data_IF_573326790089
#
_entry.id   IF_573326790089
#
_cell.length_a   1.000
_cell.length_b   1.000
_cell.length_c   1.000
_cell.angle_alpha   90.00
_cell.angle_beta   90.00
_cell.angle_gamma   90.00
#
_symmetry.space_group_name_H-M   'P 1'
#
loop_
_entity.id
_entity.type
_entity.pdbx_description
1 polymer ?
#
# COMPACT_ATOMS: atom_id res chain seq x y z
N UNK A 1 -78.24 9.67 -39.67
CA UNK A 1 -77.87 10.96 -38.62
C UNK A 1 -77.02 10.07 -38.14
N UNK A 2 -75.59 10.37 -38.05
CA UNK A 2 -74.25 9.95 -38.05
C UNK A 2 -74.00 10.81 -36.78
N UNK A 3 -73.58 9.90 -35.81
CA UNK A 3 -73.13 10.98 -34.75
C UNK A 3 -71.01 10.48 -34.55
N UNK A 4 -70.48 11.98 -34.41
CA UNK A 4 -69.05 11.56 -34.39
C UNK A 4 -68.48 10.54 -33.38
N UNK A 5 -67.45 9.28 -34.07
CA UNK A 5 -67.01 8.85 -32.77
C UNK A 5 -65.52 9.79 -32.48
N UNK A 6 -65.45 9.75 -30.49
CA UNK A 6 -64.42 10.55 -30.84
C UNK A 6 -63.05 9.31 -29.69
N UNK A 7 -62.26 9.36 -30.75
CA UNK A 7 -60.88 8.78 -30.19
C UNK A 7 -59.90 9.17 -29.40
N UNK A 8 -59.90 8.80 -28.32
CA UNK A 8 -59.28 9.67 -27.29
C UNK A 8 -57.54 8.95 -27.77
N UNK A 9 -56.61 9.16 -27.79
CA UNK A 9 -55.45 8.85 -27.92
C UNK A 9 -54.80 8.89 -27.00
N UNK A 10 -54.38 7.73 -26.00
CA UNK A 10 -53.94 7.56 -24.75
C UNK A 10 -52.26 7.99 -25.16
N UNK A 11 -51.68 8.68 -24.95
CA UNK A 11 -50.20 8.70 -24.54
C UNK A 11 -49.74 8.35 -23.61
N UNK A 12 -49.13 7.04 -23.93
CA UNK A 12 -48.34 6.03 -22.97
C UNK A 12 -46.73 6.66 -22.79
N UNK A 13 -46.53 7.94 -22.17
CA UNK A 13 -45.40 8.64 -21.57
C UNK A 13 -44.58 7.36 -21.40
N UNK A 14 -43.51 7.02 -22.15
CA UNK A 14 -42.23 5.99 -21.47
C UNK A 14 -41.08 6.52 -20.78
N UNK A 15 -41.28 6.73 -19.51
CA UNK A 15 -40.63 7.55 -19.01
C UNK A 15 -39.06 6.48 -18.72
N UNK A 16 -38.47 6.98 -20.08
CA UNK A 16 -36.82 6.60 -19.62
C UNK A 16 -36.22 6.55 -18.27
N UNK A 17 -36.60 5.95 -16.99
CA UNK A 17 -35.01 6.43 -16.33
C UNK A 17 -34.13 5.82 -16.50
N UNK A 18 -33.12 6.43 -17.22
CA UNK A 18 -31.83 7.05 -16.91
C UNK A 18 -30.79 6.51 -15.93
N UNK A 19 -31.05 5.38 -15.27
CA UNK A 19 -30.07 4.98 -14.18
C UNK A 19 -29.02 5.71 -14.79
N UNK A 20 -28.06 6.67 -14.76
CA UNK A 20 -27.02 7.35 -14.46
C UNK A 20 -25.97 6.10 -13.35
N UNK A 21 -25.34 5.20 -13.97
CA UNK A 21 -24.34 3.93 -13.64
C UNK A 21 -23.42 5.44 -12.56
N UNK A 22 -23.40 5.32 -11.53
CA UNK A 22 -22.16 6.19 -11.35
C UNK A 22 -21.27 5.10 -11.28
N UNK A 23 -19.97 5.69 -12.24
CA UNK A 23 -19.36 5.17 -12.26
C UNK A 23 -17.92 5.47 -11.77
N UNK A 24 -18.24 6.08 -10.29
CA UNK A 24 -17.53 5.66 -8.98
C UNK A 24 -17.79 4.22 -7.94
N UNK A 25 -18.02 3.19 -9.15
CA UNK A 25 -18.10 1.86 -7.98
C UNK A 25 -16.55 1.87 -7.87
N UNK A 26 -16.30 2.08 -6.84
CA UNK A 26 -15.66 1.95 -5.52
C UNK A 26 -14.41 0.96 -6.45
N UNK A 27 -13.22 1.97 -6.41
CA UNK A 27 -11.71 1.94 -6.49
C UNK A 27 -11.76 1.39 -4.58
N UNK A 28 -11.19 0.49 -4.32
CA UNK A 28 -11.53 0.08 -3.40
C UNK A 28 -9.96 0.97 -2.28
N UNK A 29 -9.30 1.74 -2.93
CA UNK A 29 -8.02 2.45 -2.59
C UNK A 29 -8.92 4.03 -2.41
N UNK A 30 -7.76 4.81 -1.49
CA UNK A 30 -7.58 5.77 -1.07
C UNK A 30 -6.34 6.45 -1.77
N UNK A 31 -5.48 7.61 -2.15
CA UNK A 31 -4.24 8.31 -2.16
C UNK A 31 -4.38 8.55 -0.54
N UNK A 32 -3.07 7.69 -0.30
CA UNK A 32 -2.19 8.50 0.82
C UNK A 32 -2.18 10.21 1.41
N UNK A 33 -2.09 10.89 0.49
CA UNK A 33 -1.65 11.92 0.59
C UNK A 33 -3.45 12.71 0.51
N UNK A 34 -4.07 12.32 0.31
CA UNK A 34 -5.57 13.15 -0.21
C UNK A 34 -6.17 12.76 1.47
N UNK A 35 -6.04 11.80 1.98
CA UNK A 35 -5.80 11.59 3.27
C UNK A 35 -5.09 11.92 5.06
N UNK A 36 -4.02 12.31 4.64
CA UNK A 36 -2.91 12.87 5.19
C UNK A 36 -1.67 13.67 4.29
N UNK A 37 -2.16 14.60 3.60
CA UNK A 37 -1.02 15.71 2.99
C UNK A 37 0.26 15.62 3.78
N UNK A 38 0.31 15.50 5.30
CA UNK A 38 1.68 15.55 6.00
C UNK A 38 2.76 14.68 5.73
N UNK A 39 2.35 13.03 4.99
CA UNK A 39 2.92 11.91 4.70
C UNK A 39 3.81 12.22 3.54
N UNK A 40 5.06 12.17 2.95
CA UNK A 40 5.91 12.17 2.56
C UNK A 40 5.89 10.87 1.57
N UNK A 41 5.74 11.54 0.29
CA UNK A 41 5.38 10.17 -1.09
C UNK A 41 6.42 10.69 -1.70
N UNK A 42 7.30 9.89 -2.33
CA UNK A 42 8.53 8.55 -2.74
C UNK A 42 8.03 7.76 -3.55
N UNK A 43 7.38 7.53 -4.42
CA UNK A 43 7.44 6.10 -4.86
C UNK A 43 8.73 5.86 -5.50
N UNK A 44 9.58 4.81 -5.44
CA UNK A 44 10.65 4.25 -5.67
C UNK A 44 10.63 3.89 -7.45
N UNK A 45 9.41 2.84 -7.44
CA UNK A 45 9.20 2.25 -8.76
C UNK A 45 8.86 3.02 -9.84
N UNK A 46 8.37 4.58 -9.61
CA UNK A 46 8.29 5.46 -10.62
C UNK A 46 9.35 6.33 -11.36
N UNK A 47 10.53 5.76 -10.20
CA UNK A 47 12.25 6.70 -10.55
C UNK A 47 13.23 5.29 -11.01
N UNK A 48 14.08 5.72 -10.90
CA UNK A 48 15.22 4.60 -10.89
C UNK A 48 16.02 3.77 -9.69
N UNK A 49 15.49 4.28 -8.36
CA UNK A 49 16.00 4.26 -7.36
C UNK A 49 15.32 2.49 -6.63
N UNK A 50 15.70 1.74 -7.42
CA UNK A 50 15.00 0.50 -7.17
C UNK A 50 16.10 -0.76 -7.58
N UNK A 51 16.17 -1.63 -7.38
CA UNK A 51 17.03 -2.70 -7.73
C UNK A 51 16.73 -3.17 -9.14
N UNK A 52 15.70 -3.14 -10.39
CA UNK A 52 15.96 -2.79 -11.37
C UNK A 52 16.47 -1.63 -11.97
N UNK A 53 16.35 -0.30 -11.92
CA UNK A 53 16.96 0.93 -11.85
C UNK A 53 16.36 1.45 -13.01
N UNK A 54 15.47 1.32 -13.24
CA UNK A 54 14.22 1.87 -14.24
C UNK A 54 12.73 2.13 -13.72
N UNK A 55 12.35 3.17 -14.22
CA UNK A 55 10.64 3.35 -13.58
C UNK A 55 9.64 2.07 -14.04
N UNK A 56 8.88 1.65 -13.23
CA UNK A 56 7.81 0.51 -13.60
C UNK A 56 6.74 0.78 -13.45
N UNK A 57 6.28 1.99 -12.60
CA UNK A 57 5.15 3.08 -12.29
C UNK A 57 5.36 4.45 -13.74
N UNK A 58 3.86 4.04 -13.97
CA UNK A 58 3.87 5.53 -14.87
C UNK A 58 3.98 7.12 -14.10
N UNK A 59 4.29 7.68 -15.25
CA UNK A 59 4.34 9.57 -14.56
C UNK A 59 2.79 9.45 -13.89
N UNK A 60 3.31 10.28 -12.47
CA UNK A 60 1.83 11.27 -11.85
C UNK A 60 1.41 9.69 -10.98
N UNK A 61 1.93 8.60 -11.07
CA UNK A 61 0.85 7.20 -9.77
C UNK A 61 1.23 7.90 -8.56
N UNK A 62 0.23 7.74 -8.17
CA UNK A 62 0.07 8.21 -6.72
C UNK A 62 -0.25 7.38 -5.65
N UNK A 63 -0.25 7.36 -4.46
CA UNK A 63 0.15 6.18 -3.29
C UNK A 63 -0.88 5.49 -2.82
N UNK A 64 -1.45 4.65 -3.20
CA UNK A 64 -3.21 4.26 -3.27
C UNK A 64 -2.60 3.19 -1.86
N UNK A 65 -3.98 3.08 -1.10
CA UNK A 65 -3.65 1.67 0.05
C UNK A 65 -5.38 1.71 0.38
N UNK A 66 -5.72 1.33 0.56
CA UNK A 66 -7.29 0.60 1.21
C UNK A 66 -6.68 1.86 2.62
N UNK A 67 -8.71 2.12 2.53
CA UNK A 67 -8.93 3.25 3.85
C UNK A 67 -8.37 2.90 4.49
N UNK A 68 -8.67 1.55 5.23
CA UNK A 68 -7.93 1.42 6.84
C UNK A 68 -6.42 1.57 6.98
N UNK A 69 -6.13 1.13 6.00
CA UNK A 69 -4.86 1.41 5.92
C UNK A 69 -4.07 3.32 5.84
N UNK A 70 -4.65 3.76 5.18
CA UNK A 70 -3.92 4.97 5.10
C UNK A 70 -5.03 5.87 6.91
N UNK A 71 -6.15 5.61 7.39
CA UNK A 71 -6.17 5.63 8.92
C UNK A 71 -5.31 5.23 9.80
N UNK A 72 -4.77 3.89 9.34
CA UNK A 72 -3.62 3.55 10.06
C UNK A 72 -2.30 4.00 9.82
N UNK A 73 -1.72 4.80 9.04
CA UNK A 73 -1.11 5.46 8.73
C UNK A 73 -0.68 6.77 9.19
N UNK A 74 -2.06 7.34 9.33
CA UNK A 74 -2.82 8.98 9.94
C UNK A 74 -1.88 8.76 11.35
N UNK A 75 -2.39 7.16 12.08
CA UNK A 75 -1.77 7.68 13.38
C UNK A 75 -0.42 7.45 13.69
N UNK A 76 0.51 6.72 12.63
CA UNK A 76 1.51 6.45 12.63
C UNK A 76 2.47 7.83 12.80
N UNK A 77 2.36 8.66 11.56
CA UNK A 77 2.04 9.94 11.47
C UNK A 77 2.15 10.71 12.72
N UNK A 78 0.83 10.78 13.43
CA UNK A 78 0.54 11.18 14.16
C UNK A 78 1.86 11.51 15.48
N UNK A 79 1.90 10.13 15.95
CA UNK A 79 3.02 9.25 16.45
C UNK A 79 4.14 9.76 16.35
N UNK A 80 4.83 9.90 15.30
CA UNK A 80 6.16 10.35 14.81
C UNK A 80 6.43 11.93 15.20
N UNK A 81 5.28 12.53 14.63
CA UNK A 81 5.51 14.35 15.04
C UNK A 81 5.25 14.36 16.15
N UNK A 82 5.31 13.92 16.94
CA UNK A 82 5.11 14.25 18.33
C UNK A 82 6.96 13.94 18.61
N UNK A 83 7.62 13.18 18.02
CA UNK A 83 9.31 12.76 17.96
C UNK A 83 10.00 14.02 16.99
N UNK A 84 9.67 14.44 16.28
CA UNK A 84 10.14 15.75 15.30
C UNK A 84 10.48 14.85 14.46
N UNK A 85 10.04 13.59 13.58
CA UNK A 85 9.58 12.86 12.83
C UNK A 85 8.56 12.45 11.97
N UNK A 86 8.55 12.03 10.84
CA UNK A 86 7.43 11.95 9.93
C UNK A 86 7.62 10.64 9.05
N UNK A 87 6.72 10.36 8.22
CA UNK A 87 6.76 9.17 7.27
C UNK A 87 7.31 9.47 5.80
N UNK A 88 7.80 8.70 5.20
CA UNK A 88 8.17 8.81 3.80
C UNK A 88 7.43 7.41 3.47
N UNK A 89 6.76 7.32 2.28
CA UNK A 89 5.97 6.37 1.83
C UNK A 89 6.96 6.22 -0.10
N UNK A 90 7.48 5.08 0.26
CA UNK A 90 8.35 4.38 -0.79
C UNK A 90 7.45 3.57 -1.52
N UNK A 91 6.69 2.57 -1.13
CA UNK A 91 5.60 1.95 -2.33
C UNK A 91 4.58 1.60 -1.48
N UNK A 92 3.45 1.64 -2.15
CA UNK A 92 1.62 1.19 -1.96
C UNK A 92 1.43 0.20 -2.78
N UNK A 93 0.01 1.10 -2.78
CA UNK A 93 -0.53 -0.17 -3.98
C UNK A 93 0.17 -0.40 -5.13
N UNK A 94 0.63 -1.84 -5.44
CA UNK A 94 1.18 -2.12 -6.56
C UNK A 94 0.64 -3.31 -7.25
N UNK A 95 0.08 -3.08 -8.48
CA UNK A 95 -0.36 -3.63 -10.12
C UNK A 95 0.26 -5.23 -9.97
N UNK A 96 -0.56 -6.20 -9.94
CA UNK A 96 -0.06 -7.60 -10.54
C UNK A 96 0.75 -7.52 -11.70
N UNK A 97 0.36 -6.55 -12.52
CA UNK A 97 1.59 -6.21 -13.79
C UNK A 97 3.28 -6.00 -13.38
N UNK A 98 3.17 -5.07 -12.03
CA UNK A 98 4.51 -4.48 -11.94
C UNK A 98 5.05 -5.46 -11.30
N UNK A 99 4.24 -6.45 -10.22
CA UNK A 99 4.72 -7.57 -9.72
C UNK A 99 5.64 -8.15 -10.45
N UNK A 100 4.89 -8.78 -11.43
CA UNK A 100 5.49 -9.72 -12.57
C UNK A 100 6.27 -9.29 -12.94
N UNK A 101 6.51 -8.25 -13.17
CA UNK A 101 8.05 -7.40 -13.74
C UNK A 101 9.26 -7.82 -12.62
N UNK A 102 8.78 -7.11 -11.40
CA UNK A 102 10.01 -7.59 -10.66
C UNK A 102 10.10 -8.91 -10.37
N UNK A 103 8.97 -9.65 -10.38
CA UNK A 103 9.89 -11.16 -9.96
C UNK A 103 10.07 -12.03 -11.30
N UNK A 104 10.12 -11.56 -12.64
CA UNK A 104 11.23 -11.69 -13.53
C UNK A 104 12.25 -10.86 -13.68
N UNK A 105 12.47 -9.84 -13.20
CA UNK A 105 13.85 -9.27 -12.73
C UNK A 105 15.05 -10.22 -11.42
N UNK A 106 14.08 -10.74 -10.49
CA UNK A 106 14.53 -10.92 -9.18
C UNK A 106 14.54 -12.97 -9.40
N UNK A 107 13.72 -13.16 -9.64
CA UNK A 107 13.36 -14.57 -9.41
C UNK A 107 13.55 -15.15 -8.28
N UNK A 108 13.86 -14.66 -7.18
CA UNK A 108 14.68 -14.64 -6.08
C UNK A 108 13.21 -14.48 -4.73
N UNK A 109 12.43 -15.76 -4.34
CA UNK A 109 11.31 -15.63 -3.28
C UNK A 109 11.66 -14.87 -1.96
N UNK A 110 13.21 -14.82 -1.47
CA UNK A 110 13.48 -14.00 -0.18
C UNK A 110 13.32 -12.64 -0.71
N UNK A 111 13.21 -12.15 -2.13
CA UNK A 111 13.41 -10.69 -1.92
C UNK A 111 11.94 -9.94 -2.64
N UNK A 112 11.40 -11.06 -3.83
CA UNK A 112 10.27 -10.81 -4.40
C UNK A 112 9.26 -11.72 -4.29
N UNK A 113 7.90 -11.51 -3.69
CA UNK A 113 6.77 -12.26 -4.28
C UNK A 113 6.44 -12.91 -5.42
N UNK A 114 6.31 -14.38 -5.55
CA UNK A 114 6.20 -14.52 -6.57
C UNK A 114 4.39 -14.31 -7.27
N UNK A 115 3.52 -13.60 -7.59
CA UNK A 115 2.70 -13.45 -8.13
C UNK A 115 1.71 -14.46 -8.24
N UNK A 116 2.11 -15.50 -9.14
CA UNK A 116 1.56 -16.89 -9.28
C UNK A 116 1.40 -17.67 -7.86
N UNK A 117 1.90 -17.45 -7.38
CA UNK A 117 1.92 -18.34 -5.53
C UNK A 117 1.13 -17.74 -4.57
N UNK A 118 -0.10 -18.67 -4.33
CA UNK A 118 -0.67 -18.07 -2.86
C UNK A 118 -1.62 -16.89 -3.13
N UNK A 119 -1.17 -15.65 -2.46
CA UNK A 119 -2.21 -14.71 -2.42
C UNK A 119 -0.94 -13.83 -3.11
N UNK A 120 0.06 -13.87 -3.71
CA UNK A 120 1.44 -12.98 -4.41
C UNK A 120 1.81 -12.01 -3.61
N UNK A 121 1.86 -10.95 -3.79
CA UNK A 121 2.35 -9.40 -3.24
C UNK A 121 1.49 -9.22 -2.19
N UNK A 122 1.39 -8.79 -0.96
CA UNK A 122 -0.08 -8.09 -0.09
C UNK A 122 0.21 -6.34 -0.85
N UNK A 123 1.46 -5.92 -1.55
CA UNK A 123 1.46 -4.69 -2.04
C UNK A 123 -0.09 -4.15 -2.98
N UNK A 124 -0.56 -5.88 -3.63
CA UNK A 124 -0.72 -5.84 -4.95
C UNK A 124 -2.64 -5.96 -4.09
N UNK A 125 -2.64 -6.00 -2.81
CA UNK A 125 -4.00 -6.04 -2.37
C UNK A 125 -4.38 -4.77 -1.80
N UNK A 126 -3.24 -3.81 -1.39
CA UNK A 126 -3.62 -2.13 -1.00
C UNK A 126 -3.79 -2.59 0.52
N UNK A 127 -2.31 -3.66 1.25
CA UNK A 127 -2.68 -3.50 2.30
C UNK A 127 -1.23 -3.92 3.17
N UNK A 128 -0.14 -3.49 2.22
CA UNK A 128 1.18 -3.20 2.30
C UNK A 128 1.80 -1.87 1.92
N UNK A 129 2.34 -1.32 2.74
CA UNK A 129 3.26 0.05 1.92
C UNK A 129 5.17 -0.71 2.68
N UNK A 130 5.49 0.43 1.73
CA UNK A 130 7.33 0.43 2.22
C UNK A 130 7.60 2.15 2.57
N UNK A 131 7.93 2.20 3.99
CA UNK A 131 8.09 3.15 4.39
C UNK A 131 9.77 3.26 5.14
N UNK A 132 9.42 4.58 5.61
CA UNK A 132 10.97 5.01 6.29
C UNK A 132 10.67 6.86 6.94
N UNK A 133 11.44 6.78 7.58
CA UNK A 133 11.59 8.34 8.09
C UNK A 133 11.93 9.50 7.43
N UNK A 134 11.73 10.55 7.47
CA UNK A 134 11.67 11.44 7.45
C UNK A 134 11.53 12.72 9.02
N UNK A 135 12.38 13.59 9.09
CA UNK A 135 12.74 14.82 9.96
C UNK A 135 11.48 15.87 9.54
N UNK A 136 11.49 16.69 10.65
CA UNK A 136 10.48 17.62 10.40
C UNK A 136 10.42 18.31 9.05
N UNK A 137 11.55 18.63 8.98
CA UNK A 137 11.60 19.47 7.65
C UNK A 137 11.40 18.27 5.95
N UNK A 138 11.14 17.26 6.35
CA UNK A 138 11.19 16.29 5.46
C UNK A 138 12.56 15.62 5.05
N UNK A 139 13.29 15.86 5.57
CA UNK A 139 14.66 15.67 5.02
C UNK A 139 15.04 14.09 5.19
N UNK A 140 15.81 13.10 4.79
CA UNK A 140 16.09 11.87 5.17
C UNK A 140 16.78 11.85 6.05
N UNK A 141 16.43 10.60 7.41
CA UNK A 141 17.53 10.73 8.03
C UNK A 141 18.09 9.20 7.94
N UNK A 142 18.95 8.96 8.60
CA UNK A 142 20.39 7.91 8.59
C UNK A 142 19.38 6.15 8.96
N UNK A 143 19.11 5.65 7.57
CA UNK A 143 18.32 4.53 8.08
C UNK A 143 19.60 2.93 7.51
N UNK A 144 19.17 1.65 8.10
CA UNK A 144 19.98 0.50 8.46
C UNK A 144 20.72 0.37 6.27
N UNK A 145 19.84 0.43 5.28
CA UNK A 145 19.69 0.62 4.01
C UNK A 145 19.30 1.24 3.03
N UNK A 146 19.33 1.29 1.73
CA UNK A 146 18.31 2.20 1.18
C UNK A 146 17.38 1.24 0.71
N UNK A 147 16.29 1.20 -0.11
CA UNK A 147 14.78 0.35 -0.52
C UNK A 147 15.80 -0.55 -1.79
N UNK A 148 14.83 -1.95 -1.77
CA UNK A 148 15.62 -2.90 -2.33
C UNK A 148 16.89 -3.19 -2.37
N UNK A 149 17.63 -2.70 -1.00
CA UNK A 149 19.04 -3.18 -0.70
C UNK A 149 19.03 -4.86 0.24
N UNK A 150 19.08 -5.61 -1.25
CA UNK A 150 18.69 -7.13 -0.42
C UNK A 150 20.27 -7.37 0.53
N UNK A 151 20.87 -7.17 1.02
CA UNK A 151 21.98 -7.24 1.85
C UNK A 151 20.92 -7.36 3.35
N UNK A 152 22.29 -8.25 4.35
CA UNK A 152 22.03 -8.10 5.29
C UNK A 152 21.33 -7.00 6.39
N UNK A 153 22.04 -5.23 5.94
CA UNK A 153 21.53 -4.63 5.99
C UNK A 153 20.01 -4.43 6.16
N UNK A 154 19.57 -5.14 5.21
CA UNK A 154 18.37 -4.97 4.79
C UNK A 154 17.00 -5.51 6.03
N UNK A 155 17.56 -6.55 6.85
CA UNK A 155 17.06 -7.56 8.02
C UNK A 155 16.22 -6.45 9.20
N UNK A 156 15.33 -6.77 9.31
CA UNK A 156 14.10 -6.04 10.50
C UNK A 156 15.04 -5.83 11.41
N UNK A 157 15.97 -6.71 12.26
CA UNK A 157 17.19 -6.31 13.25
C UNK A 157 18.35 -5.61 12.75
N UNK A 158 18.35 -4.47 12.87
CA UNK A 158 20.02 -4.06 12.57
C UNK A 158 20.33 -4.03 13.51
N UNK A 159 22.14 -4.72 13.19
CA UNK A 159 23.02 -5.80 13.48
C UNK A 159 24.31 -4.21 13.71
N UNK A 160 24.23 -2.98 12.74
CA UNK A 160 25.59 -2.63 12.99
C UNK A 160 25.83 -1.90 14.03
N UNK A 161 26.72 -0.95 14.28
CA UNK A 161 27.30 -0.02 15.05
C UNK A 161 26.97 1.09 15.73
N UNK A 162 25.78 1.61 14.54
CA UNK A 162 24.95 3.13 14.75
C UNK A 162 24.45 3.20 15.61
N UNK A 163 24.34 3.92 16.31
CA UNK A 163 23.49 4.05 17.99
C UNK A 163 22.24 5.08 16.91
N UNK A 164 22.55 6.02 15.79
CA UNK A 164 21.38 6.97 14.95
C UNK A 164 20.29 6.02 14.54
N UNK A 165 20.91 5.21 13.71
CA UNK A 165 20.48 3.85 12.61
C UNK A 165 19.64 3.33 13.85
N UNK A 166 20.07 3.16 14.91
CA UNK A 166 19.14 1.98 16.12
C UNK A 166 17.92 2.79 16.19
N UNK A 167 18.47 4.10 17.08
CA UNK A 167 17.25 4.59 16.76
C UNK A 167 16.57 5.05 16.34
N UNK A 168 16.32 5.45 14.85
CA UNK A 168 15.47 5.50 14.01
C UNK A 168 14.66 4.76 13.61
N UNK A 169 15.83 3.24 13.29
CA UNK A 169 14.28 2.00 12.99
C UNK A 169 13.38 1.70 14.14
N UNK A 170 14.25 2.14 15.70
CA UNK A 170 13.12 1.29 16.64
C UNK A 170 11.79 2.54 16.66
N UNK A 171 12.21 3.71 16.52
CA UNK A 171 11.23 4.76 16.27
C UNK A 171 10.38 4.55 15.38
N UNK A 172 10.59 4.43 14.13
CA UNK A 172 9.83 3.84 13.09
C UNK A 172 8.85 2.47 13.31
N UNK A 173 9.38 1.42 13.68
CA UNK A 173 8.99 0.27 14.19
C UNK A 173 8.10 0.52 14.92
N UNK A 174 8.38 1.04 16.04
CA UNK A 174 7.42 1.28 17.35
C UNK A 174 6.17 2.33 17.03
N UNK A 175 6.42 3.18 16.14
CA UNK A 175 5.08 3.82 15.47
C UNK A 175 4.21 2.60 14.32
N UNK A 176 4.61 2.10 13.73
CA UNK A 176 4.22 1.20 13.28
C UNK A 176 3.45 0.00 13.50
N UNK A 177 3.78 -0.48 14.37
CA UNK A 177 3.38 -1.11 15.50
C UNK A 177 1.98 -0.97 16.37
N UNK A 178 2.35 0.24 17.00
CA UNK A 178 1.06 1.15 17.41
C UNK A 178 -0.08 1.31 16.95
N UNK A 179 0.12 1.86 15.55
CA UNK A 179 -0.67 1.97 14.10
C UNK A 179 -1.06 0.41 13.50
N UNK A 180 -0.66 -0.55 14.74
CA UNK A 180 -1.68 -1.70 14.02
C UNK A 180 -0.58 -2.65 12.69
N UNK A 181 0.18 -2.39 12.51
CA UNK A 181 1.08 -2.48 11.44
C UNK A 181 2.21 -3.80 11.62
N UNK A 182 2.18 -4.88 11.17
CA UNK A 182 3.47 -5.73 11.31
C UNK A 182 4.46 -5.70 10.48
N UNK A 183 5.68 -5.98 10.32
CA UNK A 183 6.79 -6.05 9.68
C UNK A 183 7.00 -7.04 9.01
N UNK A 184 8.24 -7.17 8.15
CA UNK A 184 8.51 -8.13 7.47
C UNK A 184 10.22 -8.61 7.95
N UNK A 185 10.44 -9.90 7.71
CA UNK A 185 12.09 -10.19 8.89
C UNK A 185 13.17 -9.51 7.76
N UNK A 186 12.94 -10.13 6.36
CA UNK A 186 13.71 -9.83 5.41
C UNK A 186 13.69 -7.97 4.93
N UNK A 187 12.95 -7.05 5.23
CA UNK A 187 12.71 -6.21 4.79
C UNK A 187 12.59 -5.14 6.40
N UNK A 188 13.39 -4.24 6.47
CA UNK A 188 13.40 -3.37 7.55
C UNK A 188 12.10 -2.21 7.42
N UNK A 189 11.80 -1.52 5.97
CA UNK A 189 10.95 -0.63 5.62
C UNK A 189 9.18 -1.33 5.21
N UNK A 190 8.95 -2.89 5.39
CA UNK A 190 8.06 -3.43 4.88
C UNK A 190 7.06 -3.13 5.78
N UNK A 191 5.90 -3.01 5.31
CA UNK A 191 5.01 -2.64 6.77
C UNK A 191 3.47 -3.53 5.93
N UNK A 192 3.03 -4.50 7.07
CA UNK A 192 1.44 -4.99 6.21
C UNK A 192 0.50 -4.65 7.75
N UNK A 193 -0.63 -4.34 7.00
CA UNK A 193 -1.96 -4.16 8.48
C UNK A 193 -2.46 -5.74 8.87
N UNK A 194 -2.20 -5.96 10.11
CA UNK A 194 -2.55 -6.36 10.74
C UNK A 194 -3.47 -7.58 10.64
N UNK A 195 -4.63 -7.53 10.43
CA UNK A 195 -5.51 -7.73 9.66
C UNK A 195 -6.04 -8.18 8.37
N UNK A 196 -5.04 -8.02 7.71
CA UNK A 196 -5.01 -8.00 6.01
C UNK A 196 -5.60 -8.68 5.52
N UNK A 197 -5.96 -10.17 6.06
CA UNK A 197 -7.30 -11.09 5.45
C UNK A 197 -8.36 -11.12 5.36
N UNK A 198 -8.57 -10.26 6.11
CA UNK A 198 -9.76 -9.81 5.74
C UNK A 198 -10.39 -9.24 4.25
N UNK A 199 -9.07 -8.29 3.68
CA UNK A 199 -9.34 -7.37 2.48
C UNK A 199 -9.52 -8.44 1.38
N UNK A 200 -8.88 -10.23 1.55
CA UNK A 200 -8.97 -11.43 0.66
C UNK A 200 -10.23 -11.86 0.14
N UNK A 201 -10.50 -12.02 -0.97
CA UNK A 201 -11.61 -13.23 -1.34
C UNK A 201 -11.30 -13.90 -0.32
N UNK A 202 -12.70 -14.85 -0.09
CA UNK A 202 -12.57 -16.43 0.67
C UNK A 202 -11.61 -17.28 0.16
N UNK A 203 -11.75 -17.68 -1.80
CA UNK A 203 -10.82 -18.48 -1.75
C UNK A 203 -9.10 -18.06 -1.71
N UNK A 204 -8.82 -16.49 -1.64
CA UNK A 204 -7.38 -16.33 -1.24
C UNK A 204 -7.19 -16.06 0.19
N UNK A 205 -8.02 -16.18 0.96
CA UNK A 205 -8.04 -16.88 2.22
C UNK A 205 -7.49 -17.66 2.97
N UNK A 206 -7.96 -18.74 1.88
CA UNK A 206 -7.82 -20.34 2.48
C UNK A 206 -5.75 -20.67 2.20
N UNK A 207 -5.56 -19.99 0.67
CA UNK A 207 -4.52 -20.08 -0.10
C UNK A 207 -3.17 -19.19 1.45
N UNK A 208 -3.71 -18.24 2.13
CA UNK A 208 -3.44 -17.29 2.71
C UNK A 208 -2.83 -18.02 4.15
N UNK A 209 -3.41 -19.16 4.78
CA UNK A 209 -3.19 -20.10 5.73
C UNK A 209 -1.83 -21.05 5.42
N UNK A 210 -1.67 -21.35 4.44
CA UNK A 210 -0.31 -22.02 3.65
C UNK A 210 0.52 -20.93 3.44
N UNK A 211 0.81 -19.56 3.48
CA UNK A 211 2.00 -18.78 3.27
C UNK A 211 2.22 -18.32 5.19
N UNK A 212 3.01 -19.49 5.57
CA UNK A 212 3.31 -18.91 6.84
C UNK A 212 4.38 -17.01 6.75
N UNK A 213 3.39 -16.77 7.99
CA UNK A 213 4.44 -16.33 8.79
C UNK A 213 4.93 -14.46 8.77
N UNK A 214 4.14 -13.66 8.43
CA UNK A 214 4.13 -12.56 8.82
C UNK A 214 4.75 -12.44 10.16
N UNK A 215 6.16 -12.07 10.59
CA UNK A 215 7.14 -11.83 11.44
C UNK A 215 6.37 -11.25 12.61
N UNK A 216 5.89 -11.37 13.29
CA UNK A 216 5.46 -10.45 14.86
C UNK A 216 6.99 -9.86 14.99
N UNK A 217 7.48 -9.13 15.11
CA UNK A 217 9.01 -8.80 15.59
C UNK A 217 8.66 -7.72 16.76
N UNK A 218 8.64 -8.82 17.80
CA UNK A 218 8.91 -7.95 19.50
C UNK A 218 10.08 -7.05 19.27
N UNK A 219 10.16 -5.72 19.56
CA UNK A 219 10.73 -4.34 19.59
C UNK A 219 11.30 -5.47 20.93
#
# INVERSE_FOLDING_TARGET
MHGPHNKIWLFIALATVLMAINANADCPFVDIQSVNPTIVVELRYAGTKNFVNHPLYPQGTRALVRPEVAAALTKAQTTLRRYQYGLKIWDAYRPVSVQTKLWEASRNIDHVANPEVGVGSLHSWGVAVDATLVDSWNRPVSMPSDFDDFTPAAMWRYTGSSFEVHRHLRLLHWAMDRAGFWGMRTEWWHYTISDWKKFLPEEARQSAHLQGTHWKGKL
#
